data_IF_022266876666
#
_entry.id   IF_022266876666
#
_cell.length_a   1.000
_cell.length_b   1.000
_cell.length_c   1.000
_cell.angle_alpha   90.00
_cell.angle_beta   90.00
_cell.angle_gamma   90.00
#
_symmetry.space_group_name_H-M   'P 1'
#
loop_
_entity.id
_entity.type
_entity.pdbx_description
1 polymer ?
#
# COMPACT_ATOMS: atom_id res chain seq x y z
N UNK A 1 -45.97 58.48 -31.03
CA UNK A 1 -45.79 57.92 -32.00
C UNK A 1 -44.14 57.39 -32.28
N UNK A 2 -43.56 58.33 -31.50
CA UNK A 2 -41.83 57.50 -31.61
C UNK A 2 -41.66 56.32 -30.98
N UNK A 3 -42.39 55.51 -29.84
CA UNK A 3 -42.13 54.68 -29.29
C UNK A 3 -42.59 53.15 -30.06
N UNK A 4 -43.71 53.35 -30.80
CA UNK A 4 -44.47 52.13 -32.15
C UNK A 4 -43.07 51.92 -33.29
N UNK A 5 -42.76 52.86 -33.25
CA UNK A 5 -41.70 52.53 -34.98
C UNK A 5 -40.14 52.29 -34.09
N UNK A 6 -39.66 52.50 -32.74
CA UNK A 6 -38.13 51.71 -32.39
C UNK A 6 -38.85 50.42 -31.84
N UNK A 7 -40.20 49.57 -31.74
CA UNK A 7 -40.40 48.81 -31.54
C UNK A 7 -40.08 47.88 -32.70
N UNK A 8 -40.61 48.25 -34.05
CA UNK A 8 -40.64 47.89 -35.29
C UNK A 8 -39.37 47.63 -35.39
N UNK A 9 -38.65 48.69 -35.38
CA UNK A 9 -37.09 49.23 -35.99
C UNK A 9 -36.05 47.63 -35.09
N UNK A 10 -36.50 47.00 -33.82
CA UNK A 10 -36.09 46.19 -32.88
C UNK A 10 -36.36 44.55 -33.40
N UNK A 11 -37.82 44.88 -33.83
CA UNK A 11 -38.20 43.41 -34.52
C UNK A 11 -37.60 43.47 -35.92
N UNK A 12 -37.43 43.90 -36.68
CA UNK A 12 -36.49 43.76 -37.60
C UNK A 12 -35.48 43.21 -38.08
N UNK A 13 -34.77 44.37 -37.18
CA UNK A 13 -33.28 43.85 -36.56
C UNK A 13 -33.11 42.61 -36.62
N UNK A 14 -33.95 42.16 -35.37
CA UNK A 14 -33.42 40.78 -34.88
C UNK A 14 -33.65 39.66 -36.06
N UNK A 15 -35.03 39.87 -36.70
CA UNK A 15 -35.06 38.97 -37.74
C UNK A 15 -34.04 38.86 -38.81
N UNK A 16 -33.37 40.31 -39.07
CA UNK A 16 -32.47 39.98 -40.18
C UNK A 16 -31.07 39.19 -39.41
N UNK A 17 -30.74 39.54 -37.96
CA UNK A 17 -29.53 38.89 -37.50
C UNK A 17 -29.60 37.16 -37.64
N UNK A 18 -30.90 36.96 -37.24
CA UNK A 18 -30.96 35.55 -36.82
C UNK A 18 -31.41 35.11 -38.62
N UNK A 19 -31.05 35.69 -39.72
CA UNK A 19 -31.57 34.93 -41.39
C UNK A 19 -29.66 35.32 -41.67
N UNK A 20 -29.04 36.28 -41.35
CA UNK A 20 -26.98 36.31 -41.46
C UNK A 20 -26.71 35.46 -41.38
N UNK A 21 -27.34 34.95 -40.00
CA UNK A 21 -25.93 34.42 -39.02
C UNK A 21 -26.45 32.80 -38.95
N UNK A 22 -27.72 32.27 -39.67
CA UNK A 22 -28.14 30.89 -39.50
C UNK A 22 -27.36 29.93 -39.30
N UNK A 23 -25.88 30.16 -40.13
CA UNK A 23 -24.94 28.98 -40.34
C UNK A 23 -23.62 29.04 -39.14
N UNK A 24 -24.08 30.19 -38.20
CA UNK A 24 -22.72 30.03 -37.23
C UNK A 24 -23.08 30.88 -35.99
N UNK A 25 -23.78 29.83 -34.91
CA UNK A 25 -24.25 30.32 -33.57
C UNK A 25 -23.04 30.78 -32.50
N UNK A 26 -21.54 30.50 -32.70
CA UNK A 26 -20.99 31.49 -32.06
C UNK A 26 -21.23 32.84 -32.05
N UNK A 27 -20.97 33.69 -31.27
CA UNK A 27 -21.69 34.83 -31.21
C UNK A 27 -22.73 36.07 -31.56
N UNK A 28 -23.95 35.31 -31.77
CA UNK A 28 -24.87 35.47 -31.86
C UNK A 28 -25.94 36.41 -31.20
N UNK A 29 -25.29 36.34 -29.49
CA UNK A 29 -25.78 37.02 -28.55
C UNK A 29 -24.87 38.72 -28.22
N UNK A 30 -23.94 38.38 -28.50
CA UNK A 30 -22.95 39.79 -28.48
C UNK A 30 -23.40 40.63 -29.71
N UNK A 31 -23.08 39.99 -30.85
CA UNK A 31 -24.18 40.90 -31.71
C UNK A 31 -25.77 41.58 -31.61
N UNK A 32 -26.32 40.51 -30.81
CA UNK A 32 -27.86 41.21 -30.37
C UNK A 32 -27.43 42.48 -29.51
N UNK A 33 -26.72 42.58 -28.32
CA UNK A 33 -26.43 43.67 -27.39
C UNK A 33 -25.72 44.77 -27.73
N UNK A 34 -24.68 44.78 -29.26
CA UNK A 34 -24.18 46.01 -29.63
C UNK A 34 -25.15 46.45 -30.37
N UNK A 35 -26.20 45.64 -31.15
CA UNK A 35 -27.18 46.53 -32.43
C UNK A 35 -28.22 46.91 -31.55
N UNK A 36 -28.36 47.08 -30.00
CA UNK A 36 -29.74 47.10 -29.34
C UNK A 36 -29.01 48.55 -28.55
N UNK A 37 -27.86 48.47 -28.40
CA UNK A 37 -27.21 49.94 -27.27
C UNK A 37 -27.05 51.20 -28.85
N UNK A 38 -26.43 50.37 -29.89
CA UNK A 38 -25.94 51.63 -31.50
C UNK A 38 -27.10 51.39 -32.30
N UNK A 39 -28.28 52.09 -32.40
CA UNK A 39 -29.35 51.49 -33.76
C UNK A 39 -28.66 52.12 -35.05
N UNK A 40 -27.54 52.34 -35.61
CA UNK A 40 -27.05 52.96 -36.73
C UNK A 40 -25.49 52.22 -37.03
N UNK A 41 -24.94 52.20 -36.03
CA UNK A 41 -23.55 51.64 -35.89
C UNK A 41 -22.95 50.71 -35.85
N UNK A 42 -24.36 49.99 -34.96
CA UNK A 42 -24.26 48.53 -34.74
C UNK A 42 -24.59 47.27 -35.75
N UNK A 43 -24.64 48.23 -37.06
CA UNK A 43 -24.84 47.43 -38.50
C UNK A 43 -23.73 47.40 -39.59
N UNK A 44 -22.98 48.06 -38.99
CA UNK A 44 -21.29 48.32 -39.77
C UNK A 44 -20.42 47.34 -39.40
N UNK A 45 -20.01 47.52 -37.46
CA UNK A 45 -19.21 46.91 -37.19
C UNK A 45 -18.87 45.25 -37.53
N UNK A 46 -20.07 44.55 -37.39
CA UNK A 46 -20.33 43.11 -37.52
C UNK A 46 -19.63 42.84 -39.29
N UNK A 47 -19.54 44.20 -39.76
CA UNK A 47 -19.05 43.53 -41.08
C UNK A 47 -18.01 43.74 -41.45
N UNK A 48 -17.14 45.03 -40.85
CA UNK A 48 -15.91 45.14 -40.82
C UNK A 48 -14.92 44.18 -39.86
N UNK A 49 -15.33 43.82 -38.64
CA UNK A 49 -14.80 42.57 -37.64
C UNK A 49 -14.52 41.44 -38.47
N UNK A 50 -15.53 40.82 -39.05
CA UNK A 50 -15.70 39.75 -40.16
C UNK A 50 -14.11 39.46 -41.30
N UNK A 51 -14.09 41.08 -41.54
CA UNK A 51 -13.15 41.01 -42.75
C UNK A 51 -11.77 41.07 -41.51
N UNK A 52 -11.21 41.84 -40.97
CA UNK A 52 -10.36 41.92 -40.09
C UNK A 52 -9.79 40.47 -39.33
N UNK A 53 -10.74 39.43 -39.18
CA UNK A 53 -10.42 38.39 -38.21
C UNK A 53 -10.18 36.95 -38.88
N UNK A 54 -8.78 37.61 -40.30
CA UNK A 54 -8.53 36.26 -41.06
C UNK A 54 -7.87 35.62 -39.77
N UNK A 55 -8.21 34.09 -39.97
CA UNK A 55 -7.85 33.35 -39.34
C UNK A 55 -6.65 32.61 -38.51
N UNK A 56 -5.64 33.58 -39.35
CA UNK A 56 -4.59 33.35 -39.07
C UNK A 56 -4.39 34.17 -37.73
N UNK A 57 -4.63 35.43 -37.14
CA UNK A 57 -4.22 35.65 -35.79
C UNK A 57 -4.67 34.90 -34.68
N UNK A 58 -5.86 33.98 -34.84
CA UNK A 58 -6.00 32.97 -34.10
C UNK A 58 -5.05 31.72 -33.74
N UNK A 59 -4.97 31.42 -34.86
CA UNK A 59 -3.47 30.44 -34.75
C UNK A 59 -2.25 30.34 -34.39
N UNK A 60 -1.35 32.01 -34.74
CA UNK A 60 -0.44 32.87 -34.07
C UNK A 60 -0.71 32.51 -32.30
N UNK A 61 -1.48 33.03 -32.22
CA UNK A 61 -2.38 33.03 -30.16
C UNK A 61 -2.06 31.53 -29.21
N UNK A 62 -3.33 30.78 -30.67
CA UNK A 62 -2.92 29.41 -30.03
C UNK A 62 -1.56 28.89 -30.11
N UNK A 63 -0.82 28.92 -31.02
CA UNK A 63 0.64 28.42 -31.44
C UNK A 63 1.64 28.83 -30.02
N UNK A 64 1.44 30.54 -30.15
CA UNK A 64 2.45 31.27 -28.79
C UNK A 64 1.62 30.65 -27.32
N UNK A 65 0.64 30.59 -26.99
CA UNK A 65 -0.18 29.79 -25.71
C UNK A 65 0.17 28.23 -25.45
N UNK A 66 0.09 27.49 -27.01
CA UNK A 66 0.63 26.04 -26.52
C UNK A 66 1.89 26.21 -26.21
N UNK A 67 3.38 27.02 -26.89
CA UNK A 67 4.40 27.21 -26.62
C UNK A 67 4.70 27.50 -25.32
N UNK A 68 4.08 28.49 -24.88
CA UNK A 68 4.29 29.03 -23.35
C UNK A 68 3.91 27.60 -22.82
N UNK A 69 2.51 26.76 -22.73
CA UNK A 69 2.23 25.35 -21.76
C UNK A 69 3.41 24.49 -21.83
N UNK A 70 4.26 24.23 -22.95
CA UNK A 70 5.13 23.53 -23.78
C UNK A 70 6.54 23.66 -22.58
N UNK A 71 6.90 25.06 -22.84
CA UNK A 71 7.47 25.70 -21.61
C UNK A 71 7.53 25.42 -20.09
N UNK A 72 6.17 25.73 -19.45
CA UNK A 72 5.60 25.52 -18.48
C UNK A 72 6.19 23.97 -18.07
N UNK A 73 5.39 23.10 -19.10
CA UNK A 73 5.89 21.66 -18.50
C UNK A 73 7.35 21.26 -18.94
N UNK A 74 8.15 21.54 -19.64
CA UNK A 74 9.00 21.35 -19.68
C UNK A 74 10.00 22.11 -18.29
N UNK A 75 9.60 22.94 -18.04
CA UNK A 75 10.63 23.24 -16.82
C UNK A 75 10.10 22.74 -15.36
N UNK A 76 8.79 22.40 -15.33
CA UNK A 76 7.84 21.21 -14.38
C UNK A 76 8.90 20.15 -14.52
N UNK A 77 8.95 19.46 -15.60
CA UNK A 77 9.08 18.06 -15.32
C UNK A 77 10.69 18.22 -15.40
N UNK A 78 11.86 19.20 -15.67
CA UNK A 78 13.15 19.72 -15.81
C UNK A 78 13.41 19.90 -13.38
N UNK A 79 12.90 20.63 -12.87
CA UNK A 79 12.17 20.76 -11.57
C UNK A 79 12.05 19.72 -10.85
N UNK A 80 10.98 18.42 -11.34
CA UNK A 80 10.82 17.40 -10.99
C UNK A 80 11.81 16.30 -10.59
N UNK A 81 12.57 16.30 -12.31
CA UNK A 81 13.71 15.32 -12.05
C UNK A 81 15.13 15.89 -11.48
N UNK A 82 15.23 17.39 -11.37
CA UNK A 82 16.40 17.47 -10.21
C UNK A 82 16.05 17.61 -8.93
N UNK A 83 14.82 17.84 -8.65
CA UNK A 83 14.22 17.20 -7.34
C UNK A 83 14.27 15.62 -6.77
N UNK A 84 13.64 14.91 -8.33
CA UNK A 84 13.95 13.33 -7.62
C UNK A 84 15.66 13.32 -7.90
N UNK A 85 16.45 13.48 -8.58
CA UNK A 85 17.64 13.25 -8.72
C UNK A 85 18.66 13.90 -6.84
N UNK A 86 18.21 15.03 -6.74
CA UNK A 86 18.38 15.24 -5.13
C UNK A 86 18.22 14.77 -4.10
N UNK A 87 16.83 13.94 -4.28
CA UNK A 87 16.17 12.98 -3.46
C UNK A 87 17.02 11.12 -3.48
N UNK A 88 17.65 11.15 -4.65
CA UNK A 88 18.35 9.91 -4.93
C UNK A 88 19.59 9.79 -4.21
N UNK A 89 19.85 11.03 -4.35
CA UNK A 89 21.74 10.91 -3.66
C UNK A 89 21.74 11.40 -2.63
N UNK A 90 20.74 11.51 -2.19
CA UNK A 90 20.17 11.53 -0.40
C UNK A 90 19.52 10.25 0.30
N UNK A 91 19.65 9.68 0.09
CA UNK A 91 18.67 8.43 0.44
C UNK A 91 19.53 8.18 1.98
N UNK A 92 18.83 8.43 2.97
CA UNK A 92 19.56 8.92 4.19
C UNK A 92 17.98 7.64 4.64
N UNK A 93 18.76 6.07 5.56
CA UNK A 93 17.57 5.41 6.24
C UNK A 93 16.64 6.77 7.34
N UNK A 94 15.59 5.52 6.93
CA UNK A 94 13.91 5.92 7.67
C UNK A 94 14.27 6.28 8.96
N UNK A 95 15.06 5.64 9.64
CA UNK A 95 15.80 5.44 11.19
C UNK A 95 16.47 6.57 11.33
N UNK A 96 17.67 7.01 10.72
CA UNK A 96 18.67 8.08 10.25
C UNK A 96 17.89 9.26 10.34
N UNK A 97 17.09 9.27 9.58
CA UNK A 97 16.28 10.75 9.20
C UNK A 97 15.54 11.36 9.95
N UNK A 98 14.78 10.13 11.05
CA UNK A 98 14.10 10.66 11.93
C UNK A 98 14.70 11.01 13.28
N UNK A 99 16.04 11.09 13.32
CA UNK A 99 16.73 11.74 14.43
C UNK A 99 17.81 13.07 13.75
N UNK A 100 18.44 12.86 12.93
CA UNK A 100 19.09 14.01 12.46
C UNK A 100 18.58 14.81 11.04
N UNK A 101 17.86 14.55 10.46
CA UNK A 101 17.19 15.40 9.29
C UNK A 101 16.29 16.55 9.93
N UNK A 102 16.44 17.39 9.26
CA UNK A 102 15.36 18.81 9.69
C UNK A 102 13.77 18.17 9.18
N UNK A 103 13.22 19.36 10.40
CA UNK A 103 11.57 18.79 10.35
C UNK A 103 10.73 18.71 9.43
N UNK A 104 11.20 19.42 8.08
CA UNK A 104 10.34 18.94 6.71
C UNK A 104 11.11 17.55 6.29
N UNK A 105 11.94 17.10 6.34
CA UNK A 105 12.63 15.83 5.95
C UNK A 105 11.63 14.76 6.81
N UNK A 106 12.11 14.99 8.15
CA UNK A 106 10.98 14.16 8.93
C UNK A 106 9.42 13.44 8.73
N UNK A 107 8.99 14.85 8.47
CA UNK A 107 7.27 15.09 7.94
C UNK A 107 7.23 14.06 6.61
N UNK A 108 8.13 14.48 5.51
CA UNK A 108 8.06 13.90 4.21
C UNK A 108 8.15 12.62 4.77
N UNK A 109 9.08 12.12 5.12
CA UNK A 109 9.57 10.19 6.11
C UNK A 109 8.19 9.73 6.11
N UNK A 110 7.45 10.24 7.02
CA UNK A 110 6.81 9.92 7.89
C UNK A 110 5.30 9.94 6.57
N UNK A 111 4.65 10.57 6.19
CA UNK A 111 3.78 10.73 4.82
C UNK A 111 4.15 9.40 3.91
N UNK A 112 5.54 9.25 3.26
CA UNK A 112 5.99 8.27 2.46
C UNK A 112 5.76 6.75 3.70
N UNK A 113 6.12 6.71 5.00
CA UNK A 113 5.73 4.83 5.57
C UNK A 113 4.63 5.44 5.88
N UNK A 114 3.46 6.51 5.83
CA UNK A 114 1.87 6.28 5.82
C UNK A 114 1.35 5.51 4.35
N UNK A 115 2.10 5.94 3.10
CA UNK A 115 1.63 5.17 2.10
C UNK A 115 2.32 3.47 1.66
N UNK A 116 3.29 3.20 2.28
CA UNK A 116 3.45 1.85 2.04
C UNK A 116 2.92 0.84 3.60
N UNK A 117 3.04 0.05 3.57
CA UNK A 117 2.61 -1.24 4.27
C UNK A 117 3.52 -0.45 5.69
N UNK A 118 2.40 -0.25 6.25
CA UNK A 118 2.58 0.70 7.94
C UNK A 118 3.00 -0.54 8.86
N UNK A 119 2.67 -1.77 8.62
CA UNK A 119 3.23 -3.06 9.54
C UNK A 119 4.73 -3.00 9.51
N UNK A 120 5.29 -3.15 8.51
CA UNK A 120 6.88 -3.46 8.66
C UNK A 120 7.73 -2.32 9.50
N UNK A 121 6.65 -0.93 9.62
CA UNK A 121 7.75 0.28 10.15
C UNK A 121 6.90 0.23 11.47
N UNK A 122 6.43 -0.96 12.34
CA UNK A 122 5.65 -0.57 13.56
C UNK A 122 6.42 0.00 14.86
N UNK A 123 7.76 -0.59 14.76
CA UNK A 123 9.14 -0.57 15.47
C UNK A 123 9.66 1.28 15.73
N UNK A 124 9.86 1.47 14.06
CA UNK A 124 10.43 2.42 13.80
C UNK A 124 9.09 4.04 13.83
N UNK A 125 7.85 3.91 14.26
CA UNK A 125 7.05 4.90 14.33
C UNK A 125 7.01 4.62 15.38
N UNK A 126 7.00 3.15 16.79
CA UNK A 126 6.91 3.64 18.36
C UNK A 126 7.71 4.08 19.03
N UNK A 127 8.92 4.16 17.80
CA UNK A 127 10.17 5.15 18.18
C UNK A 127 10.07 6.69 18.00
N UNK A 128 9.49 7.04 16.48
CA UNK A 128 8.78 8.01 16.57
C UNK A 128 7.86 9.18 17.10
N UNK A 129 6.72 8.21 17.97
CA UNK A 129 5.99 9.04 18.78
C UNK A 129 6.68 9.79 20.23
N UNK A 130 7.63 9.29 20.55
CA UNK A 130 8.73 10.54 21.30
C UNK A 130 9.77 11.54 20.70
N UNK A 131 9.23 11.69 19.16
CA UNK A 131 10.08 12.72 18.64
C UNK A 131 9.78 14.05 18.91
N UNK A 132 11.14 15.07 18.99
CA UNK A 132 11.22 16.29 19.43
C UNK A 132 9.88 17.19 18.48
N UNK A 133 9.99 16.70 17.06
CA UNK A 133 8.64 17.34 16.20
C UNK A 133 7.72 17.04 16.76
N UNK A 134 6.85 17.80 17.44
CA UNK A 134 5.44 17.41 18.22
C UNK A 134 4.45 17.03 16.97
N UNK A 135 4.73 17.42 15.30
CA UNK A 135 4.22 17.30 14.10
C UNK A 135 4.31 15.90 13.58
N UNK A 136 5.77 15.46 13.91
CA UNK A 136 6.37 14.03 13.12
C UNK A 136 5.51 12.83 14.03
N UNK A 137 5.81 13.49 15.59
CA UNK A 137 5.21 12.75 17.02
C UNK A 137 3.45 12.34 16.49
N UNK A 138 2.39 13.61 16.03
CA UNK A 138 1.18 13.47 16.00
C UNK A 138 0.76 12.46 14.31
N UNK A 139 1.68 12.12 13.52
CA UNK A 139 1.54 11.51 12.39
C UNK A 139 2.34 10.35 12.84
N UNK A 140 3.42 9.93 13.52
CA UNK A 140 3.46 8.63 14.06
C UNK A 140 2.16 7.91 15.03
N UNK A 141 2.01 8.62 15.75
CA UNK A 141 0.67 7.87 16.69
C UNK A 141 -0.57 7.61 15.47
N UNK A 142 -0.88 8.84 14.48
CA UNK A 142 -1.96 8.81 13.83
C UNK A 142 -1.91 7.30 12.75
N UNK A 143 -0.37 7.09 12.52
CA UNK A 143 -0.46 5.81 11.69
C UNK A 143 -0.46 4.76 12.16
N UNK A 144 -0.17 4.60 13.56
CA UNK A 144 -0.44 3.40 14.60
C UNK A 144 -1.08 3.17 14.87
N UNK A 145 -2.20 4.53 15.22
CA UNK A 145 -3.92 4.21 15.44
C UNK A 145 -4.98 3.23 14.19
N UNK A 146 -4.41 4.13 13.13
CA UNK A 146 -4.74 3.82 12.08
C UNK A 146 -4.37 2.29 11.47
N UNK A 147 -2.98 1.91 11.62
CA UNK A 147 -2.86 0.49 11.62
C UNK A 147 -3.58 -0.45 12.52
N UNK A 148 -3.46 -0.23 13.92
CA UNK A 148 -4.47 -1.07 15.25
C UNK A 148 -5.63 -1.40 14.01
N UNK A 149 -5.84 0.21 14.21
CA UNK A 149 -7.85 -0.18 13.29
C UNK A 149 -7.81 -0.96 12.33
N UNK A 150 -6.75 -0.68 11.27
CA UNK A 150 -7.04 -2.06 9.72
C UNK A 150 -6.94 -3.34 10.86
N UNK A 151 -5.91 -3.83 11.33
CA UNK A 151 -5.86 -4.99 11.65
C UNK A 151 -6.74 -5.80 12.86
N UNK A 152 -7.47 -4.53 12.94
CA UNK A 152 -8.88 -5.01 13.96
C UNK A 152 -9.86 -5.53 13.00
N UNK A 153 -9.99 -4.28 12.27
CA UNK A 153 -11.48 -4.87 10.98
C UNK A 153 -11.00 -6.06 10.65
N UNK A 154 -9.70 -6.10 9.93
CA UNK A 154 -9.12 -7.26 9.02
C UNK A 154 -9.57 -9.07 10.18
N UNK A 155 -8.99 -8.74 11.19
CA UNK A 155 -9.33 -9.64 12.67
C UNK A 155 -10.79 -10.05 12.35
N UNK A 156 -11.54 -9.40 12.33
CA UNK A 156 -12.36 -9.45 12.67
C UNK A 156 -13.18 -9.76 11.53
N UNK A 157 -13.24 -9.71 10.18
CA UNK A 157 -13.93 -9.92 8.98
C UNK A 157 -13.60 -11.34 8.96
N UNK A 158 -12.01 -11.76 9.13
CA UNK A 158 -11.57 -13.05 9.22
C UNK A 158 -12.15 -14.18 10.09
N UNK A 159 -11.88 -13.50 10.89
CA UNK A 159 -12.83 -14.37 11.82
C UNK A 159 -14.22 -15.06 11.23
N UNK A 160 -15.01 -14.35 11.12
CA UNK A 160 -16.44 -14.75 10.75
C UNK A 160 -16.13 -15.09 9.30
N UNK A 161 -15.41 -15.34 8.81
CA UNK A 161 -15.52 -15.51 7.01
C UNK A 161 -14.59 -17.30 7.46
N UNK A 162 -13.92 -17.21 8.65
CA UNK A 162 -13.55 -18.64 8.57
C UNK A 162 -14.21 -19.57 9.89
N UNK A 163 -15.24 -18.64 10.68
CA UNK A 163 -16.23 -19.47 10.91
C UNK A 163 -17.44 -19.57 10.33
N UNK A 164 -17.52 -18.96 8.87
CA UNK A 164 -18.57 -19.05 8.12
C UNK A 164 -18.57 -21.00 7.13
N UNK A 165 -16.97 -20.92 6.88
CA UNK A 165 -15.95 -22.00 6.18
C UNK A 165 -14.66 -22.03 6.60
N UNK A 166 -14.43 -23.24 7.11
CA UNK A 166 -13.62 -23.36 7.85
C UNK A 166 -12.41 -24.29 6.00
N UNK A 167 -13.25 -24.40 5.67
CA UNK A 167 -12.54 -25.31 4.35
C UNK A 167 -12.51 -24.74 3.44
N UNK A 168 -12.41 -23.45 3.08
CA UNK A 168 -11.85 -22.39 2.28
C UNK A 168 -10.41 -22.28 2.51
N UNK A 169 -9.29 -22.95 1.75
CA UNK A 169 -8.17 -22.27 2.08
C UNK A 169 -7.57 -20.95 1.94
N UNK A 170 -8.13 -20.04 0.95
CA UNK A 170 -7.35 -18.62 0.64
C UNK A 170 -7.74 -18.44 2.10
N UNK A 171 -9.45 -18.11 2.89
CA UNK A 171 -9.42 -17.56 4.12
C UNK A 171 -8.93 -18.36 5.43
N UNK A 172 -8.60 -19.65 5.00
CA UNK A 172 -7.72 -20.45 6.38
C UNK A 172 -6.43 -19.35 6.11
N UNK A 173 -5.70 -19.64 4.65
CA UNK A 173 -4.25 -18.45 4.73
C UNK A 173 -4.14 -17.24 5.79
N UNK A 174 -5.52 -16.52 4.25
CA UNK A 174 -5.38 -15.02 5.55
C UNK A 174 -5.94 -14.60 6.52
N UNK A 175 -6.68 -15.49 7.21
CA UNK A 175 -6.92 -15.49 8.63
C UNK A 175 -5.34 -15.94 9.26
N UNK A 176 -4.53 -16.91 9.19
CA UNK A 176 -3.19 -16.81 9.89
C UNK A 176 -2.44 -15.76 9.53
N UNK A 177 -1.96 -15.20 8.28
CA UNK A 177 -1.22 -14.18 7.92
C UNK A 177 -1.85 -13.22 9.21
N UNK A 178 -3.19 -12.46 9.05
CA UNK A 178 -3.55 -11.73 10.64
C UNK A 178 -3.44 -11.74 11.72
N UNK A 179 -3.46 -12.88 11.71
CA UNK A 179 -3.22 -13.56 13.51
C UNK A 179 -1.73 -13.34 13.62
N UNK A 180 -0.49 -13.42 12.51
CA UNK A 180 1.03 -13.63 12.80
C UNK A 180 1.01 -11.96 13.29
N UNK A 181 0.71 -11.40 12.08
CA UNK A 181 0.66 -9.73 12.19
C UNK A 181 0.23 -9.11 13.44
N UNK A 182 -0.99 -9.26 14.09
CA UNK A 182 -1.65 -9.03 14.98
C UNK A 182 -1.22 -9.48 16.28
N UNK A 183 -0.74 -10.28 16.65
CA UNK A 183 0.04 -10.88 17.51
C UNK A 183 1.62 -10.38 17.71
N UNK A 184 2.37 -10.09 16.50
CA UNK A 184 3.50 -9.43 16.48
C UNK A 184 3.48 -7.80 16.65
N UNK A 185 1.88 -7.31 16.21
CA UNK A 185 2.25 -5.68 16.41
C UNK A 185 2.35 -4.89 17.54
N UNK A 186 1.77 -6.00 19.11
CA UNK A 186 2.75 -5.50 20.11
C UNK A 186 1.15 -4.39 21.10
N UNK A 187 0.17 -4.62 20.17
CA UNK A 187 -1.19 -3.74 20.24
C UNK A 187 -2.03 -4.66 21.51
N UNK A 188 -1.72 -6.21 21.42
CA UNK A 188 -2.39 -6.88 22.77
C UNK A 188 -1.63 -7.21 23.96
N UNK A 189 -2.74 -7.28 24.95
CA UNK A 189 -2.21 -6.96 26.15
C UNK A 189 -2.04 -8.76 26.35
N UNK A 190 -1.69 -9.38 27.66
CA UNK A 190 -0.94 -10.46 27.66
C UNK A 190 -2.07 -11.59 27.24
N UNK A 191 -2.87 -11.25 28.10
CA UNK A 191 -4.25 -12.19 27.93
C UNK A 191 -4.71 -12.50 27.08
N UNK A 192 -5.15 -11.39 26.23
CA UNK A 192 -5.96 -11.55 24.71
C UNK A 192 -4.70 -11.97 23.60
N UNK A 193 -2.86 -11.93 23.84
CA UNK A 193 -2.40 -12.31 23.35
C UNK A 193 -2.40 -14.25 23.23
N UNK A 194 -2.45 -14.47 24.45
CA UNK A 194 -2.38 -16.07 24.72
C UNK A 194 -3.66 -16.51 23.81
N UNK A 195 -4.59 -15.73 24.19
CA UNK A 195 -6.37 -16.30 23.69
C UNK A 195 -5.48 -16.56 21.63
N UNK A 196 -5.27 -15.48 21.34
CA UNK A 196 -5.18 -15.66 19.27
C UNK A 196 -4.00 -16.34 19.64
N UNK A 197 -2.75 -16.74 20.09
CA UNK A 197 -1.65 -17.32 20.10
C UNK A 197 -2.21 -19.25 19.85
N UNK A 198 -3.37 -19.36 20.86
CA UNK A 198 -3.98 -20.93 20.81
C UNK A 198 -5.13 -21.08 19.69
N UNK A 199 -5.91 -19.87 19.40
CA UNK A 199 -6.42 -19.73 18.07
C UNK A 199 -5.66 -19.67 16.30
N UNK A 200 -4.34 -19.29 16.58
CA UNK A 200 -3.32 -19.50 15.71
C UNK A 200 -2.85 -21.06 15.57
N UNK A 201 -2.26 -21.87 16.53
CA UNK A 201 -1.98 -22.97 16.71
C UNK A 201 -3.40 -24.11 16.33
N UNK A 202 -4.44 -23.73 16.27
CA UNK A 202 -5.91 -24.12 15.68
C UNK A 202 -5.98 -24.07 14.33
N UNK A 203 -5.87 -23.24 14.11
CA UNK A 203 -6.04 -22.29 12.65
C UNK A 203 -4.49 -23.01 11.47
N UNK A 204 -3.71 -22.88 12.16
CA UNK A 204 -2.74 -23.86 11.36
C UNK A 204 -2.70 -25.37 11.09
N UNK A 205 -3.19 -25.85 12.62
CA UNK A 205 -3.70 -27.43 12.26
C UNK A 205 -4.60 -27.49 11.24
N UNK A 206 -6.08 -26.67 11.34
CA UNK A 206 -6.49 -26.77 10.19
C UNK A 206 -6.21 -26.49 8.79
N UNK A 207 -5.05 -25.76 8.42
CA UNK A 207 -4.07 -25.21 7.15
C UNK A 207 -3.55 -26.61 6.96
N UNK A 208 -3.12 -27.44 7.65
CA UNK A 208 -1.96 -28.31 7.63
C UNK A 208 -2.80 -29.49 7.16
N UNK A 209 -3.85 -29.87 8.02
CA UNK A 209 -5.16 -30.58 7.37
C UNK A 209 -5.34 -30.37 6.19
N UNK A 210 -5.80 -29.39 5.43
CA UNK A 210 -6.66 -28.91 4.20
C UNK A 210 -5.40 -28.98 3.11
N UNK A 211 -4.35 -28.69 3.13
CA UNK A 211 -2.89 -28.12 2.69
C UNK A 211 -1.87 -28.79 3.03
N UNK A 212 -1.83 -29.91 3.26
CA UNK A 212 -0.18 -30.70 4.04
C UNK A 212 1.00 -30.09 3.30
N UNK A 213 1.14 -29.49 1.94
CA UNK A 213 2.16 -29.33 0.96
C UNK A 213 2.74 -28.11 1.43
N UNK A 214 1.93 -27.44 2.67
CA UNK A 214 2.28 -26.50 3.16
C UNK A 214 3.60 -26.34 4.20
N UNK A 215 4.91 -26.35 3.64
CA UNK A 215 5.69 -26.97 4.83
C UNK A 215 6.13 -26.04 5.91
N UNK A 216 5.89 -24.54 5.33
CA UNK A 216 6.47 -23.68 6.31
C UNK A 216 5.23 -23.84 7.64
N UNK A 217 3.83 -23.83 7.25
CA UNK A 217 2.96 -24.08 8.63
C UNK A 217 3.09 -24.98 9.59
N UNK A 218 4.01 -26.18 9.23
CA UNK A 218 4.50 -26.68 10.13
C UNK A 218 5.56 -26.18 10.49
N UNK A 219 6.40 -25.41 10.27
CA UNK A 219 7.30 -24.95 10.88
C UNK A 219 6.93 -23.92 11.84
N UNK A 220 5.78 -23.49 11.35
CA UNK A 220 4.87 -22.03 12.16
C UNK A 220 4.52 -22.73 13.42
N UNK A 221 4.11 -23.95 12.79
CA UNK A 221 3.24 -24.39 14.12
C UNK A 221 4.22 -25.05 15.49
N UNK A 222 5.28 -25.67 14.94
CA UNK A 222 6.11 -25.89 15.90
C UNK A 222 6.70 -24.98 16.67
N UNK A 223 7.35 -23.82 15.97
CA UNK A 223 7.69 -22.37 16.62
C UNK A 223 7.05 -21.94 17.47
N UNK A 224 5.55 -21.97 17.24
CA UNK A 224 4.47 -21.39 18.56
C UNK A 224 4.16 -22.38 19.49
N UNK A 225 4.11 -23.52 19.10
CA UNK A 225 4.41 -24.95 20.33
C UNK A 225 5.34 -24.71 21.75
N UNK A 226 6.23 -24.37 20.74
CA UNK A 226 7.58 -23.93 21.49
C UNK A 226 7.54 -22.93 22.82
N UNK A 227 6.64 -22.01 21.73
CA UNK A 227 7.09 -20.88 22.54
C UNK A 227 5.55 -20.68 23.59
N UNK A 228 4.81 -21.75 23.18
CA UNK A 228 3.45 -21.81 24.71
C UNK A 228 4.48 -22.81 25.62
N UNK A 229 5.41 -23.13 25.28
CA UNK A 229 6.04 -24.55 26.54
C UNK A 229 4.94 -26.16 26.17
N UNK A 230 4.18 -26.06 24.81
CA UNK A 230 3.63 -27.38 24.80
C UNK A 230 4.57 -28.06 23.95
N UNK A 231 5.58 -28.73 24.54
CA UNK A 231 6.69 -29.57 23.79
C UNK A 231 6.00 -31.30 23.58
N UNK A 232 5.10 -31.34 24.31
CA UNK A 232 4.45 -32.99 23.28
C UNK A 232 3.88 -32.86 22.20
N UNK A 233 3.34 -31.42 21.97
CA UNK A 233 2.87 -31.29 20.82
C UNK A 233 3.76 -30.69 19.81
N UNK A 234 4.88 -29.66 20.36
CA UNK A 234 5.76 -29.57 19.15
C UNK A 234 6.34 -31.04 18.84
N UNK A 235 6.78 -31.93 19.60
CA UNK A 235 7.38 -33.10 18.74
C UNK A 235 6.28 -33.76 18.38
N UNK A 236 5.14 -34.08 18.09
CA UNK A 236 3.88 -34.82 17.60
C UNK A 236 4.12 -33.79 15.95
N UNK A 237 3.86 -32.75 16.13
CA UNK A 237 3.93 -31.76 14.65
C UNK A 237 5.18 -32.02 14.10
N UNK A 238 6.42 -31.89 15.10
CA UNK A 238 7.78 -31.90 14.25
C UNK A 238 7.60 -33.54 13.51
N UNK A 239 7.28 -34.63 14.11
CA UNK A 239 7.30 -36.24 13.87
C UNK A 239 5.94 -36.10 11.98
N UNK A 240 5.04 -35.13 12.58
CA UNK A 240 4.22 -35.70 11.30
C UNK A 240 4.85 -34.96 10.27
N UNK A 241 5.81 -33.76 10.53
CA UNK A 241 6.28 -33.00 8.96
C UNK A 241 7.53 -33.78 8.46
N UNK A 242 8.49 -34.61 9.54
CA UNK A 242 8.72 -35.56 9.15
C UNK A 242 8.79 -36.76 8.04
N UNK A 243 7.27 -37.53 8.32
CA UNK A 243 6.35 -38.31 8.08
C UNK A 243 5.91 -37.97 6.56
N UNK A 244 5.22 -36.94 6.56
CA UNK A 244 4.81 -36.16 5.31
C UNK A 244 6.33 -35.30 4.47
N UNK A 245 7.36 -35.35 4.80
CA UNK A 245 8.27 -34.96 4.19
C UNK A 245 9.73 -35.03 4.49
N UNK A 246 9.55 -36.21 4.37
CA UNK A 246 11.15 -37.65 4.59
C UNK A 246 12.06 -36.91 3.52
N UNK A 247 12.34 -36.12 2.78
CA UNK A 247 13.30 -35.44 2.23
C UNK A 247 13.93 -34.13 2.44
N UNK A 248 13.01 -33.20 3.27
CA UNK A 248 13.63 -32.16 3.70
C UNK A 248 13.65 -31.55 4.93
N UNK A 249 14.77 -31.11 4.92
CA UNK A 249 15.55 -30.53 5.82
C UNK A 249 14.95 -29.76 6.70
N UNK A 250 14.16 -28.73 6.72
CA UNK A 250 13.61 -28.34 7.54
C UNK A 250 12.84 -29.16 8.80
N UNK A 251 12.51 -30.55 8.54
CA UNK A 251 11.15 -30.91 8.84
C UNK A 251 12.27 -31.52 10.74
N UNK A 252 13.61 -32.05 9.89
CA UNK A 252 14.29 -32.70 11.04
C UNK A 252 14.80 -31.86 11.87
N UNK A 253 15.54 -30.23 10.99
CA UNK A 253 15.74 -28.81 11.92
C UNK A 253 14.98 -28.99 13.21
N UNK A 254 13.16 -29.16 12.55
CA UNK A 254 12.46 -28.60 13.31
C UNK A 254 12.01 -29.42 14.73
N UNK A 255 12.46 -30.75 13.98
CA UNK A 255 12.49 -31.91 15.79
C UNK A 255 13.25 -31.85 16.24
N UNK A 256 14.79 -31.38 15.77
CA UNK A 256 16.33 -31.51 16.46
C UNK A 256 15.90 -29.92 17.30
N UNK A 257 15.04 -29.25 16.95
CA UNK A 257 15.14 -27.59 17.72
C UNK A 257 14.01 -28.30 18.91
N UNK A 258 12.74 -29.27 18.94
CA UNK A 258 12.11 -28.97 19.90
C UNK A 258 13.09 -30.30 20.81
N UNK A 259 13.81 -31.30 20.51
CA UNK A 259 14.80 -31.95 21.12
C UNK A 259 15.81 -31.06 21.82
N UNK A 260 16.49 -29.86 21.70
CA UNK A 260 17.30 -29.23 22.12
C UNK A 260 16.39 -28.15 23.10
N UNK A 261 15.31 -27.60 22.97
CA UNK A 261 14.54 -27.11 23.62
C UNK A 261 14.05 -27.86 25.49
N UNK A 262 13.55 -28.96 24.63
CA UNK A 262 13.94 -29.74 25.68
C UNK A 262 14.45 -30.59 26.47
N UNK A 263 15.77 -30.57 25.95
CA UNK A 263 17.41 -30.98 26.88
C UNK A 263 17.02 -32.49 26.45
N UNK A 264 16.50 -33.16 25.37
CA UNK A 264 16.18 -34.42 25.35
C UNK A 264 17.55 -34.98 24.36
N UNK A 265 19.27 -34.42 25.24
CA UNK A 265 19.98 -35.49 24.44
C UNK A 265 19.86 -36.37 23.54
N UNK A 266 19.58 -37.99 24.23
CA UNK A 266 19.30 -38.98 23.44
C UNK A 266 18.55 -38.90 22.77
N UNK A 267 17.04 -38.44 22.52
CA UNK A 267 16.46 -37.76 21.32
C UNK A 267 17.26 -37.05 20.13
N UNK A 268 18.01 -36.28 20.96
CA UNK A 268 18.74 -35.25 19.94
C UNK A 268 19.41 -36.00 18.93
N UNK A 269 20.78 -36.74 19.49
CA UNK A 269 21.54 -37.68 19.20
C UNK A 269 20.91 -38.99 17.78
N UNK A 270 19.86 -39.02 18.32
CA UNK A 270 19.74 -40.10 17.30
C UNK A 270 18.58 -39.64 16.32
N UNK A 271 17.71 -38.34 16.30
CA UNK A 271 17.67 -37.73 14.99
C UNK A 271 18.89 -37.66 14.31
N UNK A 272 20.34 -36.78 14.42
CA UNK A 272 20.96 -36.42 13.98
C UNK A 272 21.59 -37.98 13.41
N UNK A 273 22.04 -38.52 13.98
CA UNK A 273 22.14 -40.03 13.48
C UNK A 273 21.22 -40.30 11.88
N UNK A 274 19.75 -40.40 12.39
CA UNK A 274 18.80 -40.38 11.17
C UNK A 274 18.75 -39.58 10.24
N UNK A 275 19.16 -38.05 10.62
CA UNK A 275 19.72 -37.42 9.41
C UNK A 275 20.86 -37.73 8.40
N UNK A 276 22.06 -37.78 9.47
CA UNK A 276 23.02 -37.79 8.80
C UNK A 276 23.32 -38.93 7.65
N UNK A 277 22.33 -39.87 7.82
CA UNK A 277 22.03 -41.21 7.15
C UNK A 277 20.77 -41.30 6.23
N UNK A 278 20.27 -40.19 6.00
CA UNK A 278 19.34 -40.22 5.29
C UNK A 278 19.75 -39.33 3.90
N UNK A 279 18.71 -39.38 2.32
CA UNK A 279 19.53 -39.08 1.44
C UNK A 279 19.16 -37.48 1.20
N UNK A 280 18.70 -36.80 2.17
CA UNK A 280 18.20 -35.17 2.37
C UNK A 280 19.88 -34.72 2.01
N UNK A 281 19.36 -33.83 0.87
CA UNK A 281 20.21 -32.92 0.76
C UNK A 281 20.28 -31.47 1.79
N UNK A 282 21.78 -31.53 2.34
CA UNK A 282 21.50 -30.19 3.56
C UNK A 282 22.19 -28.89 2.73
N UNK A 283 21.21 -27.80 3.43
CA UNK A 283 21.77 -26.42 2.93
C UNK A 283 23.21 -26.15 3.99
N UNK A 284 24.10 -25.18 3.43
CA UNK A 284 24.99 -24.52 4.27
C UNK A 284 24.69 -24.48 6.04
N UNK A 285 23.47 -23.39 5.76
CA UNK A 285 23.03 -23.28 7.03
C UNK A 285 22.76 -24.70 7.81
N UNK A 286 21.87 -25.97 7.58
CA UNK A 286 21.68 -26.74 8.67
C UNK A 286 23.13 -27.56 8.34
N UNK A 287 23.67 -27.84 7.81
CA UNK A 287 25.34 -28.42 7.79
C UNK A 287 25.67 -27.22 9.00
N UNK A 288 25.84 -26.39 8.93
CA UNK A 288 26.69 -25.39 9.76
C UNK A 288 25.96 -25.93 11.20
N UNK A 289 24.56 -25.76 11.29
CA UNK A 289 23.67 -26.34 12.54
C UNK A 289 23.75 -27.80 13.01
N UNK A 290 24.03 -28.56 12.32
CA UNK A 290 24.19 -29.87 12.68
C UNK A 290 25.83 -30.40 13.21
N UNK A 291 27.01 -29.72 12.32
CA UNK A 291 28.13 -29.84 12.31
C UNK A 291 28.11 -29.33 14.00
N UNK A 292 27.23 -28.04 14.57
CA UNK A 292 27.38 -27.27 15.85
C UNK A 292 27.03 -28.76 16.78
N UNK A 293 25.62 -29.24 16.33
CA UNK A 293 25.48 -29.75 17.57
C UNK A 293 25.83 -31.03 17.46
N UNK A 294 27.09 -31.52 16.75
CA UNK A 294 27.34 -32.77 16.47
C UNK A 294 28.73 -32.60 17.17
N UNK A 295 29.33 -31.67 17.66
CA UNK A 295 30.64 -31.69 17.93
C UNK A 295 30.71 -30.92 19.37
N UNK A 296 29.71 -30.57 19.68
CA UNK A 296 29.26 -30.74 21.15
C UNK A 296 27.84 -29.57 21.70
N UNK A 297 27.15 -30.76 22.13
CA UNK A 297 25.94 -30.76 23.12
C UNK A 297 25.67 -31.26 24.79
#
# INVERSE_FOLDING_TARGET
MYIQWYGIYLIVSLAVIIILNWKNKRNIALKMIVVTFLPVVGWVLPMVWSRIRSEDSSKEFNDYIERQQEEHKVRRIGIYNEVEKYKELNVIPIEDALVVSEHQERRQVMIDVLKQDTINYIEILQRAVSNEDTETSHYAVSAIVELKRKLQISMQELTVKYENDQSNLHVVIAYVEVLREFMNSGFLDHRTLRKYQFTYLSVLNRLIVLAYETKWAYIAKVNMEIKLELYGDAEKTAQLFIENFPDNEDAYLSLLKVYFVTRSKQKLHLTLDKLKNSPVRLSNQALTTVRFWSEGA
#
